data_IF_288414755772
#
_entry.id   IF_288414755772
#
_cell.length_a   1.000
_cell.length_b   1.000
_cell.length_c   1.000
_cell.angle_alpha   90.00
_cell.angle_beta   90.00
_cell.angle_gamma   90.00
#
_symmetry.space_group_name_H-M   'P 1'
#
loop_
_entity.id
_entity.type
_entity.pdbx_description
1 polymer ?
#
# COMPACT_ATOMS: atom_id res chain seq x y z
N UNK A 1 53.64 38.77 10.80
CA UNK A 1 53.55 38.68 9.21
C UNK A 1 52.05 37.81 8.73
N UNK A 2 51.13 38.08 8.02
CA UNK A 2 50.19 39.33 8.33
C UNK A 2 49.44 38.52 9.21
N UNK A 3 48.38 39.89 10.06
CA UNK A 3 47.47 39.94 10.60
C UNK A 3 46.88 41.07 11.20
N UNK A 4 46.47 41.57 9.90
CA UNK A 4 46.43 43.10 9.97
C UNK A 4 45.49 43.96 8.55
N UNK A 5 44.77 43.73 8.38
CA UNK A 5 43.52 44.25 7.20
C UNK A 5 42.26 43.14 7.73
N UNK A 6 41.36 44.28 8.09
CA UNK A 6 40.29 45.45 7.72
C UNK A 6 40.19 45.54 8.56
N UNK A 7 40.32 46.51 9.59
CA UNK A 7 39.67 47.24 11.20
C UNK A 7 39.99 49.01 11.10
N UNK A 8 39.46 49.85 9.67
CA UNK A 8 39.60 50.74 9.74
C UNK A 8 39.45 51.71 8.56
N UNK A 9 37.66 51.43 8.14
CA UNK A 9 37.09 52.72 8.11
C UNK A 9 35.85 52.84 9.08
N UNK A 10 36.43 53.48 10.03
CA UNK A 10 35.22 54.12 10.94
C UNK A 10 35.49 55.43 11.46
N UNK A 11 35.93 56.45 11.15
CA UNK A 11 36.03 57.99 11.84
C UNK A 11 36.92 58.61 10.52
N UNK A 12 35.81 59.68 9.71
CA UNK A 12 36.58 60.76 9.27
C UNK A 12 35.40 61.10 7.92
N UNK A 13 34.60 62.06 8.23
CA UNK A 13 33.97 62.90 8.14
C UNK A 13 32.74 63.62 8.83
N UNK A 14 33.05 64.45 9.65
CA UNK A 14 32.25 65.47 11.03
C UNK A 14 32.76 66.72 10.02
N UNK A 15 31.63 67.44 9.91
CA UNK A 15 31.45 69.15 9.66
C UNK A 15 31.91 69.44 8.21
N UNK A 16 30.74 69.82 7.64
CA UNK A 16 30.23 70.95 7.39
C UNK A 16 29.34 70.90 6.04
N UNK A 17 27.87 71.25 6.59
CA UNK A 17 27.43 72.49 6.11
C UNK A 17 25.66 72.52 7.14
N UNK A 18 25.93 73.73 7.36
CA UNK A 18 24.92 74.74 7.77
C UNK A 18 23.29 73.98 8.62
N UNK A 19 23.43 74.59 9.42
CA UNK A 19 22.93 75.52 10.64
C UNK A 19 20.63 75.66 10.01
N UNK A 20 20.04 75.42 11.20
CA UNK A 20 18.70 76.30 11.17
C UNK A 20 17.50 75.00 11.26
N UNK A 21 16.65 74.81 11.92
CA UNK A 21 15.76 75.37 13.04
C UNK A 21 15.36 74.54 13.59
N UNK A 22 14.94 74.87 15.23
CA UNK A 22 14.17 73.72 16.04
C UNK A 22 12.49 74.16 15.44
N UNK A 23 12.10 73.21 14.77
CA UNK A 23 10.74 72.93 14.40
C UNK A 23 9.95 71.32 15.02
N UNK A 24 9.38 72.29 16.29
CA UNK A 24 8.62 70.94 16.83
C UNK A 24 8.71 69.75 17.41
N UNK A 25 8.88 69.37 18.67
CA UNK A 25 8.99 68.12 18.79
C UNK A 25 6.88 67.99 19.21
N UNK A 26 6.27 67.59 18.19
CA UNK A 26 5.22 67.06 17.95
C UNK A 26 5.56 65.58 18.54
N UNK A 27 5.11 65.43 19.67
CA UNK A 27 4.62 63.45 20.13
C UNK A 27 4.23 62.76 18.90
N UNK A 28 4.70 62.37 18.53
CA UNK A 28 4.59 61.13 17.19
C UNK A 28 3.43 59.87 18.06
N UNK A 29 2.71 59.64 18.00
CA UNK A 29 1.96 58.32 18.77
C UNK A 29 2.43 57.07 18.49
N UNK A 30 3.12 56.73 19.91
CA UNK A 30 3.72 55.65 20.19
C UNK A 30 2.79 54.28 19.92
N UNK A 31 1.91 54.84 19.49
CA UNK A 31 0.99 53.26 19.25
C UNK A 31 1.37 52.55 17.31
N UNK A 32 1.66 53.36 17.03
CA UNK A 32 2.59 52.19 15.29
C UNK A 32 4.16 51.63 15.31
N UNK A 33 4.48 51.11 16.43
CA UNK A 33 5.49 50.52 16.19
C UNK A 33 4.73 48.72 16.81
N UNK A 34 3.64 49.04 17.68
CA UNK A 34 3.26 48.15 18.23
C UNK A 34 2.14 47.23 17.53
N UNK A 35 1.37 48.08 16.91
CA UNK A 35 0.47 47.83 15.81
C UNK A 35 1.33 47.27 14.08
N UNK A 36 2.05 47.63 14.05
CA UNK A 36 3.01 47.10 13.31
C UNK A 36 3.57 45.64 13.00
N UNK A 37 4.59 45.96 14.48
CA UNK A 37 4.81 44.34 15.30
C UNK A 37 4.00 43.00 15.22
N UNK A 38 2.42 43.61 15.80
CA UNK A 38 1.59 42.47 15.75
C UNK A 38 1.15 41.72 14.29
N UNK A 39 1.23 43.28 13.38
CA UNK A 39 0.76 42.69 12.06
C UNK A 39 1.55 41.72 11.40
N UNK A 40 3.05 42.58 11.70
CA UNK A 40 4.02 41.55 11.10
C UNK A 40 4.18 40.12 11.11
N UNK A 41 3.59 40.00 12.97
CA UNK A 41 3.54 38.28 13.36
C UNK A 41 2.39 38.12 12.95
N UNK A 42 1.56 38.75 12.92
CA UNK A 42 0.29 37.68 12.35
C UNK A 42 0.43 37.49 10.83
N UNK A 43 1.07 38.10 9.86
CA UNK A 43 1.47 37.69 8.56
C UNK A 43 2.31 37.13 8.33
N UNK A 44 3.25 36.63 9.53
CA UNK A 44 4.03 35.35 9.68
C UNK A 44 3.34 34.36 9.93
N UNK A 45 2.74 34.19 10.64
CA UNK A 45 1.86 32.93 10.92
C UNK A 45 1.04 32.50 10.36
N UNK A 46 0.39 33.55 9.45
CA UNK A 46 -0.85 33.08 8.14
C UNK A 46 0.19 32.45 6.94
N UNK A 47 1.40 32.83 6.53
CA UNK A 47 2.50 32.20 5.77
C UNK A 47 2.76 31.13 5.86
N UNK A 48 3.01 30.77 7.09
CA UNK A 48 3.49 29.56 7.91
C UNK A 48 2.25 28.53 7.49
N UNK A 49 1.07 29.14 8.10
CA UNK A 49 -0.01 27.65 7.93
C UNK A 49 -0.26 27.79 6.38
N UNK A 50 -0.13 28.52 5.25
CA UNK A 50 -0.21 28.72 3.78
C UNK A 50 0.52 27.33 3.25
N UNK A 51 2.17 27.76 3.72
CA UNK A 51 3.23 27.07 3.02
C UNK A 51 3.01 25.72 3.74
N UNK A 52 2.34 25.65 5.16
CA UNK A 52 2.05 24.36 5.82
C UNK A 52 0.88 23.25 5.06
N UNK A 53 0.22 23.75 4.74
CA UNK A 53 -0.99 23.65 3.79
C UNK A 53 -0.18 22.90 2.27
N UNK A 54 0.31 24.14 1.53
CA UNK A 54 0.66 24.05 0.18
C UNK A 54 1.64 22.25 0.46
N UNK A 55 2.62 22.60 1.28
CA UNK A 55 3.32 20.99 1.67
C UNK A 55 3.05 19.83 1.79
N UNK A 56 1.74 19.77 2.64
CA UNK A 56 0.43 19.23 2.56
C UNK A 56 -0.03 18.01 1.36
N UNK A 57 -0.15 19.28 0.74
CA UNK A 57 -1.15 19.02 -0.75
C UNK A 57 -0.09 18.68 -1.91
N UNK A 58 1.11 18.63 -1.83
CA UNK A 58 2.40 18.60 -2.52
C UNK A 58 2.72 17.46 -1.79
N UNK A 59 2.77 16.43 -0.84
CA UNK A 59 3.01 15.19 -0.22
C UNK A 59 1.87 14.43 -0.45
N UNK A 60 0.75 15.15 -0.16
CA UNK A 60 -0.43 14.12 -0.60
C UNK A 60 -0.48 14.21 -2.22
N UNK A 61 -0.63 15.11 -3.06
CA UNK A 61 0.34 14.39 -4.32
C UNK A 61 1.00 13.59 -4.88
N UNK A 62 1.76 13.68 -4.13
CA UNK A 62 3.60 12.87 -4.56
C UNK A 62 3.30 11.32 -4.12
N UNK A 63 2.49 10.99 -2.77
CA UNK A 63 2.55 9.72 -2.50
C UNK A 63 1.21 9.04 -2.92
N UNK A 64 0.21 9.90 -3.25
CA UNK A 64 -0.51 9.34 -4.04
C UNK A 64 -0.23 8.60 -5.84
N UNK A 65 0.37 9.84 -6.27
CA UNK A 65 0.81 9.15 -7.53
C UNK A 65 1.98 8.19 -7.23
N UNK A 66 3.08 7.86 -5.94
CA UNK A 66 3.96 6.66 -5.80
C UNK A 66 3.23 6.02 -5.70
N UNK A 67 1.88 5.71 -4.72
CA UNK A 67 1.03 4.76 -4.35
C UNK A 67 0.50 4.00 -5.82
N UNK A 68 0.05 4.76 -6.68
CA UNK A 68 -0.71 4.26 -7.66
C UNK A 68 0.36 3.32 -8.70
N UNK A 69 1.48 3.90 -9.03
CA UNK A 69 2.67 3.36 -10.22
C UNK A 69 3.41 2.21 -9.15
N UNK A 70 3.86 2.66 -7.80
CA UNK A 70 4.57 1.03 -7.05
C UNK A 70 3.77 0.07 -6.25
N UNK A 71 2.22 0.04 -5.97
CA UNK A 71 1.49 -0.66 -5.42
C UNK A 71 1.20 -1.56 -6.01
N UNK A 72 1.21 -2.13 -7.59
CA UNK A 72 0.80 -2.78 -8.42
C UNK A 72 2.26 -3.83 -8.30
N UNK A 73 3.40 -3.28 -8.41
CA UNK A 73 4.27 -3.65 -7.85
C UNK A 73 4.97 -4.68 -7.05
N UNK A 74 4.46 -4.34 -5.75
CA UNK A 74 4.41 -4.96 -4.48
C UNK A 74 3.92 -5.94 -4.43
N UNK A 75 2.57 -5.75 -5.09
CA UNK A 75 1.87 -6.78 -5.15
C UNK A 75 1.94 -8.04 -5.68
N UNK A 76 1.95 -7.60 -6.58
CA UNK A 76 2.49 -9.23 -8.18
C UNK A 76 3.91 -9.94 -7.29
N UNK A 77 5.16 -9.16 -6.62
CA UNK A 77 6.44 -9.74 -6.05
C UNK A 77 5.99 -10.73 -4.82
N UNK A 78 4.68 -9.82 -4.02
CA UNK A 78 4.20 -10.96 -2.92
C UNK A 78 3.37 -11.99 -3.40
N UNK A 79 2.95 -11.97 -4.35
CA UNK A 79 1.75 -12.99 -5.08
C UNK A 79 2.85 -14.14 -5.27
N UNK A 80 3.76 -13.91 -5.75
CA UNK A 80 5.17 -14.82 -6.55
C UNK A 80 5.73 -15.25 -5.35
N UNK A 81 6.09 -14.69 -4.48
CA UNK A 81 6.92 -14.88 -3.23
C UNK A 81 5.94 -16.38 -2.21
N UNK A 82 4.28 -15.87 -2.44
CA UNK A 82 3.33 -16.71 -1.40
C UNK A 82 3.32 -17.76 -2.51
N UNK A 83 3.37 -17.98 -3.82
CA UNK A 83 3.33 -19.18 -5.16
C UNK A 83 4.75 -19.91 -4.53
N UNK A 84 5.41 -19.50 -3.97
CA UNK A 84 6.66 -19.80 -3.88
C UNK A 84 6.51 -21.07 -2.58
N UNK A 85 5.85 -20.27 -1.55
CA UNK A 85 5.86 -21.06 -0.30
C UNK A 85 4.94 -21.82 -0.08
N UNK A 86 4.07 -22.49 -1.32
CA UNK A 86 3.28 -23.88 -1.70
C UNK A 86 4.23 -24.87 -1.46
N UNK A 87 5.55 -24.77 -2.35
CA UNK A 87 6.00 -25.33 -2.42
C UNK A 87 7.15 -26.02 -1.20
N UNK A 88 7.22 -25.53 -0.43
CA UNK A 88 8.56 -25.68 0.73
C UNK A 88 7.26 -26.95 1.84
N UNK A 89 8.21 -27.71 2.11
CA UNK A 89 7.90 -28.93 2.78
C UNK A 89 7.14 -28.84 3.65
N UNK A 90 7.44 -27.80 4.48
CA UNK A 90 6.81 -27.34 6.05
C UNK A 90 5.25 -27.41 6.06
N UNK A 91 4.04 -27.75 6.45
CA UNK A 91 2.94 -26.56 5.84
C UNK A 91 2.45 -25.77 6.70
N UNK A 92 3.01 -25.14 7.42
CA UNK A 92 2.82 -23.83 7.87
C UNK A 92 3.35 -22.74 7.21
N UNK A 93 4.33 -23.08 6.16
CA UNK A 93 4.61 -22.18 5.06
C UNK A 93 3.61 -22.00 4.35
N UNK A 94 3.25 -23.66 3.94
CA UNK A 94 1.90 -23.82 2.62
C UNK A 94 0.80 -23.08 2.86
N UNK A 95 0.26 -22.94 4.49
CA UNK A 95 -0.65 -22.42 5.10
C UNK A 95 -0.63 -20.72 4.66
N UNK A 96 0.46 -20.49 4.99
CA UNK A 96 0.87 -19.24 5.25
C UNK A 96 0.52 -18.55 3.28
N UNK A 97 1.30 -19.14 2.39
CA UNK A 97 1.83 -19.01 0.73
C UNK A 97 -0.18 -18.91 0.98
N UNK A 98 -1.02 -19.82 1.34
CA UNK A 98 -2.54 -19.95 0.39
C UNK A 98 -3.31 -18.55 1.03
N UNK A 99 -3.21 -18.86 2.40
CA UNK A 99 -3.98 -17.48 2.85
C UNK A 99 -3.78 -16.22 2.53
N UNK A 100 -2.80 -15.91 2.17
CA UNK A 100 -2.08 -14.58 1.15
C UNK A 100 -2.82 -14.86 -0.13
N UNK A 101 -2.45 -16.04 -0.88
CA UNK A 101 -3.81 -15.55 -2.19
C UNK A 101 -4.81 -15.44 -2.26
N UNK A 102 -5.41 -16.10 -1.04
CA UNK A 102 -6.45 -15.62 -0.76
C UNK A 102 -7.00 -14.56 -0.97
N UNK A 103 -6.14 -13.82 0.02
CA UNK A 103 -6.19 -12.25 -0.10
C UNK A 103 -6.12 -11.20 -0.94
N UNK A 104 -4.88 -11.54 -1.65
CA UNK A 104 -4.73 -11.26 -3.30
C UNK A 104 -5.76 -11.30 -4.03
N UNK A 105 -6.46 -12.52 -3.87
CA UNK A 105 -7.54 -12.77 -5.08
C UNK A 105 -9.29 -11.78 -4.69
N UNK A 106 -8.72 -10.46 -5.03
CA UNK A 106 -9.91 -9.42 -4.86
C UNK A 106 -10.94 -9.45 -5.86
N UNK A 107 -10.16 -8.93 -7.15
CA UNK A 107 -10.55 -8.97 -8.53
C UNK A 107 -10.11 -9.92 -9.57
N UNK A 108 -10.58 -10.03 -10.57
CA UNK A 108 -10.60 -10.72 -11.54
C UNK A 108 -8.84 -10.49 -12.13
N UNK A 109 -8.41 -9.47 -12.46
CA UNK A 109 -6.93 -8.90 -12.84
C UNK A 109 -5.89 -10.04 -11.79
N UNK A 110 -6.18 -9.83 -10.52
CA UNK A 110 -5.28 -10.16 -9.49
C UNK A 110 -5.48 -11.88 -9.58
N UNK A 111 -6.68 -12.45 -9.73
CA UNK A 111 -7.28 -14.02 -9.97
C UNK A 111 -6.16 -14.10 -11.00
N UNK A 112 -6.26 -13.69 -11.93
CA UNK A 112 -5.43 -14.18 -13.44
C UNK A 112 -4.06 -14.14 -12.82
N UNK A 113 -3.55 -13.44 -12.46
CA UNK A 113 -2.21 -12.77 -12.36
C UNK A 113 -1.76 -14.17 -11.15
N UNK A 114 -2.51 -14.31 -10.36
CA UNK A 114 -2.29 -15.67 -9.19
C UNK A 114 -2.27 -17.45 -10.19
N UNK A 115 -3.54 -17.19 -11.17
CA UNK A 115 -2.95 -18.39 -12.06
C UNK A 115 -2.00 -18.17 -12.90
N UNK A 116 -1.52 -16.91 -13.40
CA UNK A 116 -0.36 -16.86 -14.48
C UNK A 116 0.87 -17.55 -13.79
N UNK A 117 0.74 -16.94 -12.43
CA UNK A 117 2.23 -17.03 -11.52
C UNK A 117 2.01 -18.92 -11.20
N UNK A 118 1.09 -19.67 -11.81
CA UNK A 118 1.20 -21.19 -11.39
C UNK A 118 0.27 -21.59 -10.12
N UNK A 119 0.08 -20.31 -9.67
CA UNK A 119 -1.19 -20.36 -8.22
C UNK A 119 -1.97 -21.68 -7.91
N UNK A 120 -3.09 -21.57 -9.12
CA UNK A 120 -3.96 -22.70 -9.21
C UNK A 120 -3.87 -24.25 -9.30
N UNK A 121 -2.17 -24.68 -9.70
CA UNK A 121 -1.93 -25.71 -9.88
C UNK A 121 -1.22 -26.13 -8.95
N UNK A 122 -0.37 -24.85 -8.12
CA UNK A 122 -0.07 -24.88 -6.72
C UNK A 122 -0.74 -25.67 -5.13
N UNK A 123 -2.08 -24.78 -5.69
CA UNK A 123 -2.65 -24.51 -4.63
C UNK A 123 -3.54 -26.50 -4.87
N UNK A 124 -3.98 -26.99 -5.96
CA UNK A 124 -4.45 -27.91 -5.98
C UNK A 124 -3.39 -29.37 -5.53
N UNK A 125 -2.56 -29.06 -5.87
CA UNK A 125 -1.33 -29.88 -5.80
C UNK A 125 -1.17 -29.74 -4.08
N UNK A 126 -0.92 -28.64 -3.52
CA UNK A 126 -1.77 -28.87 -1.90
C UNK A 126 -2.48 -29.55 -1.30
N UNK A 127 -3.88 -29.09 -1.77
CA UNK A 127 -4.96 -29.58 -1.20
C UNK A 127 -4.30 -31.49 -1.62
N UNK A 128 -4.35 -31.95 -2.54
CA UNK A 128 -4.08 -33.73 -3.04
C UNK A 128 -3.00 -34.04 -1.80
N UNK A 129 -1.91 -32.93 -1.45
CA UNK A 129 -0.66 -33.87 -0.45
C UNK A 129 -1.15 -33.29 1.47
N UNK A 130 -2.00 -32.95 1.34
CA UNK A 130 -2.67 -31.78 2.78
C UNK A 130 -2.85 -33.34 3.94
N UNK A 131 -2.24 -33.29 4.59
CA UNK A 131 -2.10 -34.65 5.72
C UNK A 131 -2.98 -34.31 6.63
N UNK A 132 -3.57 -32.75 6.78
CA UNK A 132 -4.04 -31.96 7.92
C UNK A 132 -5.50 -31.35 7.54
N UNK A 133 -6.15 -31.08 8.46
CA UNK A 133 -7.31 -30.79 7.91
C UNK A 133 -7.05 -28.86 7.60
N UNK A 134 -6.08 -28.07 8.45
CA UNK A 134 -5.52 -26.90 8.62
C UNK A 134 -5.27 -26.54 7.01
N UNK A 135 -4.67 -27.36 6.80
CA UNK A 135 -3.63 -27.30 5.52
C UNK A 135 -4.92 -27.42 4.26
N UNK A 136 -6.22 -28.58 4.52
CA UNK A 136 -6.88 -28.25 3.55
C UNK A 136 -7.66 -27.64 3.53
N UNK A 137 -7.92 -26.60 4.62
CA UNK A 137 -8.78 -25.75 4.40
C UNK A 137 -8.81 -24.64 3.99
N UNK A 138 -6.94 -24.10 4.25
CA UNK A 138 -6.37 -22.66 3.47
C UNK A 138 -6.30 -23.27 2.46
N UNK A 139 -5.79 -24.52 1.51
CA UNK A 139 -6.37 -24.79 0.16
C UNK A 139 -7.32 -24.10 -0.42
N UNK A 140 -8.30 -24.90 0.43
CA UNK A 140 -9.31 -24.79 -0.20
C UNK A 140 -10.32 -23.52 -0.20
N UNK A 141 -9.77 -22.52 1.20
CA UNK A 141 -10.60 -21.17 0.96
C UNK A 141 -9.75 -20.52 -0.55
N UNK A 142 -8.55 -20.46 -0.58
CA UNK A 142 -7.76 -19.98 -1.49
C UNK A 142 -8.39 -20.53 -2.78
N UNK A 143 -8.59 -21.35 -3.34
CA UNK A 143 -9.34 -22.09 -4.51
C UNK A 143 -11.03 -21.51 -4.62
N UNK A 144 -11.23 -21.39 -3.55
CA UNK A 144 -12.84 -20.49 -3.60
C UNK A 144 -12.65 -19.06 -3.79
N UNK A 145 -12.00 -18.24 -3.25
CA UNK A 145 -11.31 -16.94 -3.63
C UNK A 145 -10.46 -17.08 -5.33
N UNK A 146 -10.45 -17.97 -5.59
CA UNK A 146 -9.55 -17.96 -6.96
C UNK A 146 -11.20 -17.99 -8.19
N UNK A 147 -11.80 -18.83 -7.88
CA UNK A 147 -12.73 -19.76 -8.48
C UNK A 147 -14.15 -18.34 -8.84
N UNK A 148 -14.15 -17.46 -8.44
CA UNK A 148 -14.83 -16.74 -8.19
C UNK A 148 -15.07 -15.71 -9.63
N UNK A 149 -13.96 -15.89 -10.44
CA UNK A 149 -13.33 -15.44 -12.06
C UNK A 149 -13.87 -16.43 -12.90
N UNK A 150 -14.74 -16.60 -13.75
CA UNK A 150 -14.63 -17.85 -15.08
C UNK A 150 -13.50 -18.40 -15.53
N UNK A 151 -13.06 -17.49 -16.15
CA UNK A 151 -11.45 -17.85 -16.64
C UNK A 151 -10.19 -18.35 -15.59
N UNK A 152 -10.75 -18.07 -14.84
CA UNK A 152 -9.53 -18.84 -13.56
C UNK A 152 -10.05 -19.87 -12.78
N UNK A 153 -11.34 -20.31 -13.05
CA UNK A 153 -12.14 -21.54 -13.36
C UNK A 153 -11.64 -22.79 -13.81
N UNK A 154 -11.39 -22.34 -15.47
CA UNK A 154 -10.77 -23.12 -16.39
C UNK A 154 -9.45 -23.23 -15.95
N UNK A 155 -8.34 -22.69 -15.70
CA UNK A 155 -7.06 -23.15 -15.27
C UNK A 155 -7.20 -23.90 -14.07
N UNK A 156 -8.10 -23.27 -13.13
CA UNK A 156 -8.39 -24.82 -12.22
C UNK A 156 -8.74 -26.28 -12.66
N UNK A 157 -9.76 -25.81 -13.30
CA UNK A 157 -9.99 -27.09 -14.39
C UNK A 157 -9.13 -28.20 -14.84
N UNK A 158 -8.14 -27.78 -15.81
CA UNK A 158 -7.17 -27.83 -16.54
C UNK A 158 -6.17 -28.47 -14.89
N UNK A 159 -6.10 -28.23 -14.40
CA UNK A 159 -5.19 -28.42 -13.55
C UNK A 159 -5.24 -29.48 -12.24
N UNK A 160 -6.54 -29.98 -12.58
CA UNK A 160 -7.02 -31.22 -12.47
C UNK A 160 -7.65 -31.17 -11.04
N UNK A 161 -8.61 -29.73 -10.56
CA UNK A 161 -9.09 -29.73 -9.40
C UNK A 161 -10.53 -30.43 -8.93
N UNK A 162 -11.27 -30.54 -9.85
CA UNK A 162 -12.28 -31.33 -9.38
C UNK A 162 -11.98 -32.90 -8.87
N UNK A 163 -11.50 -33.89 -8.99
CA UNK A 163 -11.30 -35.11 -8.53
C UNK A 163 -10.51 -35.28 -7.38
N UNK A 164 -9.63 -33.91 -7.18
CA UNK A 164 -8.98 -34.10 -5.74
C UNK A 164 -9.49 -33.45 -4.98
N UNK A 165 -10.70 -32.36 -4.98
CA UNK A 165 -11.79 -31.82 -3.94
C UNK A 165 -12.81 -32.78 -3.76
N UNK A 166 -13.04 -33.47 -4.53
CA UNK A 166 -13.80 -34.92 -4.27
C UNK A 166 -13.48 -35.77 -3.59
N UNK A 167 -12.54 -35.95 -4.06
CA UNK A 167 -11.79 -37.06 -2.66
C UNK A 167 -11.04 -36.48 -1.37
N UNK A 168 -10.72 -34.99 -1.56
CA UNK A 168 -10.48 -34.99 0.03
C UNK A 168 -11.79 -34.64 0.85
N UNK A 169 -10.96 -35.17 2.22
CA UNK A 169 -11.87 -35.62 3.42
C UNK A 169 -12.66 -34.46 4.24
N UNK A 170 -14.07 -34.37 4.61
CA UNK A 170 -14.16 -33.69 5.46
C UNK A 170 -13.71 -33.47 6.84
N UNK A 171 -14.06 -32.65 7.78
CA UNK A 171 -13.76 -32.41 8.92
C UNK A 171 -14.51 -32.38 10.18
N UNK A 172 -14.30 -32.72 10.95
CA UNK A 172 -15.30 -32.81 12.36
C UNK A 172 -15.41 -31.46 12.99
N UNK A 173 -14.33 -31.08 13.03
CA UNK A 173 -13.79 -29.96 13.65
C UNK A 173 -13.60 -28.43 12.53
N UNK A 174 -13.71 -28.75 11.77
CA UNK A 174 -13.69 -27.64 10.11
C UNK A 174 -15.03 -27.75 9.32
N UNK A 175 -15.55 -27.65 9.91
CA UNK A 175 -17.18 -27.43 8.74
C UNK A 175 -17.29 -26.81 7.60
N UNK A 176 -16.34 -25.59 7.52
CA UNK A 176 -15.89 -24.94 6.44
C UNK A 176 -15.25 -25.41 5.09
N UNK A 177 -14.61 -26.94 5.84
CA UNK A 177 -14.17 -27.93 4.40
C UNK A 177 -15.08 -27.74 3.70
N UNK A 178 -16.27 -28.41 4.21
CA UNK A 178 -17.80 -28.94 3.50
C UNK A 178 -18.01 -27.62 2.41
N UNK A 179 -17.81 -26.70 3.26
CA UNK A 179 -19.25 -25.54 2.37
C UNK A 179 -17.85 -25.53 1.67
N UNK A 180 -17.11 -24.95 1.35
CA UNK A 180 -15.73 -24.93 0.53
C UNK A 180 -15.87 -25.51 -0.75
N UNK A 181 -15.77 -26.93 -0.41
CA UNK A 181 -15.78 -28.14 -1.71
C UNK A 181 -16.97 -27.73 -2.79
N UNK A 182 -18.48 -27.89 -1.65
CA UNK A 182 -19.58 -27.72 -2.13
C UNK A 182 -19.84 -26.44 -3.37
N UNK A 183 -18.45 -25.34 -2.52
CA UNK A 183 -18.68 -23.76 -3.53
C UNK A 183 -17.68 -24.46 -4.50
N UNK A 184 -16.83 -25.06 -4.57
CA UNK A 184 -16.73 -25.22 -5.79
C UNK A 184 -16.69 -26.17 -6.59
N UNK A 185 -17.47 -26.93 -6.22
CA UNK A 185 -18.11 -28.30 -7.42
C UNK A 185 -19.38 -27.39 -7.52
N UNK A 186 -20.09 -26.68 -6.83
CA UNK A 186 -21.32 -25.86 -7.49
C UNK A 186 -20.46 -25.26 -8.85
N UNK A 187 -19.64 -24.66 -8.37
CA UNK A 187 -19.17 -23.66 -9.48
C UNK A 187 -18.78 -24.38 -10.88
N UNK A 188 -17.89 -25.27 -10.58
CA UNK A 188 -17.23 -26.13 -12.13
C UNK A 188 -18.88 -26.60 -12.80
N UNK A 189 -20.08 -26.94 -12.26
CA UNK A 189 -20.87 -27.73 -12.51
C UNK A 189 -21.93 -26.35 -12.92
N UNK A 190 -21.89 -25.02 -12.49
CA UNK A 190 -22.49 -24.18 -13.43
C UNK A 190 -21.51 -23.79 -14.84
N UNK A 191 -20.57 -23.43 -14.71
CA UNK A 191 -19.98 -23.57 -16.48
C UNK A 191 -19.44 -25.02 -16.71
N UNK A 192 -20.05 -26.18 -16.28
CA UNK A 192 -20.60 -27.17 -17.22
C UNK A 192 -19.46 -27.90 -17.59
N UNK A 193 -18.10 -28.37 -16.64
CA UNK A 193 -17.10 -28.97 -16.34
C UNK A 193 -17.32 -30.26 -15.92
N UNK A 194 -18.41 -30.68 -15.48
CA UNK A 194 -19.12 -31.94 -14.66
C UNK A 194 -19.08 -32.71 -15.55
N UNK A 195 -19.70 -32.30 -17.14
CA UNK A 195 -20.11 -33.17 -18.48
C UNK A 195 -19.03 -33.46 -18.63
N UNK A 196 -17.49 -32.95 -19.07
CA UNK A 196 -16.48 -32.98 -19.90
C UNK A 196 -15.36 -33.93 -19.22
N UNK A 197 -15.77 -34.72 -18.73
CA UNK A 197 -15.08 -35.76 -17.72
C UNK A 197 -14.76 -36.69 -17.78
#
# INVERSE_FOLDING_TARGET
MIGHCVSQICSRSVQNFCRRNPGDVQSRNFSSSFHRRVDERSIEEEAERKIGWLLKLIFAGTASVVAYNLFPYMGETLMQQSVSLLHVKDPLFKRMGASRLARFAIDDERRMKIVELGGAKELVNMLAAAKDDRTRKEALKALVAISKSDQAVDALHEAGAIPVIRSSPDSAEYNEIEKYKSNLLSRFQDLRYDISS
#
